data_IF_232471104885
#
_entry.id   IF_232471104885
#
_cell.length_a   1.000
_cell.length_b   1.000
_cell.length_c   1.000
_cell.angle_alpha   90.00
_cell.angle_beta   90.00
_cell.angle_gamma   90.00
#
_symmetry.space_group_name_H-M   'P 1'
#
loop_
_entity.id
_entity.type
_entity.pdbx_description
1 polymer ?
#
# COMPACT_ATOMS: atom_id res chain seq x y z
N UNK A 1 -14.77 1.60 4.60
CA UNK A 1 -13.61 1.46 4.32
C UNK A 1 -12.71 0.53 5.11
N UNK A 2 -11.92 -0.60 4.18
CA UNK A 2 -11.81 -1.83 4.91
C UNK A 2 -10.30 -2.02 4.86
N UNK A 3 -9.84 -2.75 6.20
CA UNK A 3 -8.33 -3.54 5.83
C UNK A 3 -8.15 -4.31 4.56
N UNK A 4 -6.87 -4.41 4.07
CA UNK A 4 -6.68 -5.83 3.11
C UNK A 4 -6.83 -6.97 3.34
N UNK A 5 -8.04 -7.40 3.39
CA UNK A 5 -8.31 -8.29 3.76
C UNK A 5 -9.30 -9.21 2.86
N UNK A 6 -8.90 -10.36 1.93
CA UNK A 6 -9.84 -10.34 0.92
C UNK A 6 -11.05 -11.74 1.18
N UNK A 7 -11.03 -11.88 1.94
CA UNK A 7 -12.06 -12.60 2.68
C UNK A 7 -13.50 -11.61 3.50
N UNK A 8 -12.91 -10.77 3.63
CA UNK A 8 -13.53 -9.36 4.08
C UNK A 8 -14.25 -8.28 3.18
N UNK A 9 -13.55 -8.49 1.92
CA UNK A 9 -13.59 -7.90 0.63
C UNK A 9 -14.69 -8.79 0.29
N UNK A 10 -14.62 -10.08 -0.20
CA UNK A 10 -15.53 -11.05 -0.62
C UNK A 10 -17.12 -11.14 0.38
N UNK A 11 -16.93 -11.29 1.73
CA UNK A 11 -18.11 -11.19 2.67
C UNK A 11 -18.90 -9.74 1.77
N UNK A 12 -18.71 -8.73 1.94
CA UNK A 12 -19.38 -7.63 1.70
C UNK A 12 -19.93 -7.33 0.32
N UNK A 13 -19.08 -7.54 -0.32
CA UNK A 13 -19.20 -7.99 -1.68
C UNK A 13 -20.87 -9.06 -2.22
N UNK A 14 -20.83 -9.93 -1.65
CA UNK A 14 -22.05 -11.25 -1.38
C UNK A 14 -23.16 -9.95 -0.71
N UNK A 15 -22.38 -9.29 0.37
CA UNK A 15 -24.07 -8.86 1.34
C UNK A 15 -24.73 -7.71 0.27
N UNK A 16 -23.57 -6.60 -0.09
CA UNK A 16 -23.73 -4.97 -0.31
C UNK A 16 -23.12 -5.24 -2.04
N UNK A 17 -23.61 -5.81 -3.20
CA UNK A 17 -23.20 -5.80 -3.99
C UNK A 17 -22.92 -4.79 -5.25
N UNK A 18 -23.76 -3.40 -4.69
CA UNK A 18 -23.65 -2.35 -5.35
C UNK A 18 -22.81 -1.27 -4.98
N UNK A 19 -22.18 -1.87 -3.44
CA UNK A 19 -21.50 -0.77 -2.71
C UNK A 19 -20.15 -0.82 -3.36
N UNK A 20 -19.66 0.69 -3.76
CA UNK A 20 -18.13 0.68 -4.27
C UNK A 20 -17.29 0.60 -2.87
N UNK A 21 -16.39 -0.77 -2.82
CA UNK A 21 -15.17 -0.70 -1.93
C UNK A 21 -14.36 0.35 -1.85
N UNK A 22 -13.58 0.89 -0.92
CA UNK A 22 -12.88 1.52 -0.62
C UNK A 22 -11.46 1.30 0.56
N UNK A 23 -10.53 0.87 0.21
CA UNK A 23 -9.29 0.75 1.16
C UNK A 23 -8.91 2.29 1.30
N UNK A 24 -7.83 2.65 2.73
CA UNK A 24 -7.88 3.90 2.94
C UNK A 24 -6.12 4.31 2.75
N UNK A 25 -5.34 5.19 3.14
CA UNK A 25 -3.76 5.55 3.47
C UNK A 25 -3.47 4.33 4.50
N UNK A 26 -4.25 4.94 5.54
CA UNK A 26 -4.37 4.32 6.93
C UNK A 26 -4.03 2.60 6.89
N UNK A 27 -5.01 1.99 6.40
CA UNK A 27 -4.68 -0.05 6.19
C UNK A 27 -4.07 0.22 5.17
N UNK A 28 -3.34 0.90 4.22
CA UNK A 28 -2.35 0.23 3.22
C UNK A 28 -1.18 0.39 4.36
N UNK A 29 -0.69 1.72 4.32
CA UNK A 29 0.42 1.71 5.61
C UNK A 29 0.61 0.72 6.43
N UNK A 30 -0.63 0.48 7.52
CA UNK A 30 -0.54 -0.84 8.58
C UNK A 30 -0.18 -2.16 7.78
N UNK A 31 -0.71 -2.24 6.29
CA UNK A 31 -0.11 -3.50 5.74
C UNK A 31 1.05 -3.65 5.56
N UNK A 32 1.57 -2.41 4.83
CA UNK A 32 2.59 -2.28 4.51
C UNK A 32 4.01 -2.37 5.76
N UNK A 33 3.71 -1.79 6.85
CA UNK A 33 4.50 -1.38 7.93
C UNK A 33 4.29 -3.34 8.34
N UNK A 34 3.45 -4.00 8.45
CA UNK A 34 3.14 -5.52 8.51
C UNK A 34 4.44 -6.51 7.78
N UNK A 35 4.55 -5.68 6.94
CA UNK A 35 5.31 -6.57 6.12
C UNK A 35 6.90 -6.33 6.08
N UNK A 36 7.51 -4.74 6.35
CA UNK A 36 8.45 -4.70 7.27
C UNK A 36 8.85 -5.23 8.24
N UNK A 37 8.05 -5.57 9.27
CA UNK A 37 8.27 -6.41 10.81
C UNK A 37 8.50 -7.72 10.34
N UNK A 38 7.78 -8.22 9.39
CA UNK A 38 7.88 -9.61 9.17
C UNK A 38 9.76 -9.73 8.88
N UNK A 39 9.93 -8.90 8.35
CA UNK A 39 11.80 -9.14 6.90
C UNK A 39 12.44 -8.26 8.49
N UNK A 40 13.43 -9.42 8.96
CA UNK A 40 14.56 -8.27 9.75
C UNK A 40 15.68 -7.67 9.33
N UNK A 41 16.05 -8.08 8.28
CA UNK A 41 17.00 -7.10 7.42
C UNK A 41 16.17 -5.82 7.28
N UNK A 42 14.88 -6.00 6.80
CA UNK A 42 14.84 -4.72 5.91
C UNK A 42 14.19 -3.99 7.39
N UNK A 43 13.44 -4.60 8.25
CA UNK A 43 13.00 -3.81 9.90
C UNK A 43 14.57 -3.12 10.82
N UNK A 44 15.20 -3.93 10.48
CA UNK A 44 16.57 -3.61 11.05
C UNK A 44 16.89 -2.07 10.39
N UNK A 45 17.65 -2.20 8.65
CA UNK A 45 17.10 -0.52 8.10
C UNK A 45 16.47 0.08 8.72
N UNK A 46 15.38 0.03 8.39
CA UNK A 46 14.06 0.95 8.63
C UNK A 46 14.45 1.91 9.75
N UNK A 47 14.92 1.28 10.69
CA UNK A 47 15.66 1.70 11.99
C UNK A 47 16.44 2.62 12.40
N UNK A 48 17.70 2.53 11.25
CA UNK A 48 18.54 3.22 11.66
C UNK A 48 19.05 3.92 10.78
N UNK A 49 18.16 4.02 9.58
CA UNK A 49 18.97 4.50 8.69
C UNK A 49 17.44 5.37 7.99
N UNK A 50 17.31 6.39 8.09
CA UNK A 50 16.75 7.89 7.76
C UNK A 50 16.40 7.80 5.70
N UNK A 51 17.55 7.20 5.36
CA UNK A 51 17.40 7.72 3.99
C UNK A 51 16.88 6.45 3.17
N UNK A 52 17.12 5.04 3.88
CA UNK A 52 16.10 3.98 4.02
C UNK A 52 14.26 4.19 4.33
N UNK A 53 14.13 4.80 5.07
CA UNK A 53 12.97 4.56 5.48
C UNK A 53 12.10 5.94 4.24
N UNK A 54 13.07 7.07 4.00
CA UNK A 54 12.13 7.50 2.78
C UNK A 54 12.23 6.39 1.13
N UNK A 55 12.97 5.77 0.91
CA UNK A 55 13.16 5.13 0.21
C UNK A 55 11.90 4.05 0.09
N UNK A 56 11.79 3.36 0.75
CA UNK A 56 11.00 2.14 1.66
C UNK A 56 9.08 3.08 1.71
N UNK A 57 9.20 4.18 1.88
CA UNK A 57 7.85 5.24 1.82
C UNK A 57 7.66 5.40 0.45
N UNK A 58 8.55 5.83 -0.61
CA UNK A 58 8.28 5.98 -2.38
C UNK A 58 7.23 4.66 -2.75
N UNK A 59 7.54 3.32 -2.41
CA UNK A 59 6.73 2.68 -2.39
C UNK A 59 5.48 2.84 -2.11
N UNK A 60 5.06 3.07 -0.83
CA UNK A 60 3.82 3.20 -0.76
C UNK A 60 3.12 4.49 -1.07
N UNK A 61 4.12 5.63 -1.59
CA UNK A 61 3.78 7.04 -2.25
C UNK A 61 3.07 6.65 -3.87
N UNK A 62 2.94 5.46 -4.35
CA UNK A 62 2.65 5.06 -5.50
C UNK A 62 0.96 5.06 -5.27
N UNK A 63 0.12 5.31 -4.22
CA UNK A 63 -1.29 5.39 -3.76
C UNK A 63 -1.49 6.62 -4.76
N UNK A 64 -0.64 7.83 -4.19
CA UNK A 64 -0.76 9.09 -4.83
C UNK A 64 -0.73 9.36 -5.94
N UNK A 65 -0.04 8.18 -7.10
CA UNK A 65 -0.19 8.60 -8.47
C UNK A 65 -1.58 8.44 -9.34
N UNK A 66 -1.62 9.20 -10.54
CA UNK A 66 -2.74 9.02 -11.11
C UNK A 66 -3.03 7.39 -11.94
N UNK A 67 -4.57 7.19 -11.50
CA UNK A 67 -4.21 5.55 -11.70
C UNK A 67 -3.66 5.35 -13.50
N UNK A 68 -4.23 5.45 -14.48
CA UNK A 68 -3.19 5.23 -15.46
C UNK A 68 -1.64 5.49 -15.36
N UNK A 69 -1.46 5.87 -14.45
CA UNK A 69 0.13 5.80 -14.10
C UNK A 69 0.89 5.08 -13.55
N UNK A 70 0.10 4.33 -12.66
CA UNK A 70 0.43 3.67 -11.21
C UNK A 70 2.24 2.68 -11.58
N UNK A 71 1.08 2.01 -12.55
CA UNK A 71 2.37 0.59 -13.24
C UNK A 71 3.70 1.71 -13.79
N UNK A 72 3.55 2.65 -14.16
CA UNK A 72 4.97 2.75 -15.48
C UNK A 72 5.66 3.59 -14.08
N UNK A 73 4.83 4.32 -13.11
CA UNK A 73 5.38 4.75 -12.13
C UNK A 73 6.15 4.14 -10.90
N UNK A 74 5.69 3.21 -11.08
CA UNK A 74 6.01 1.69 -10.14
C UNK A 74 7.41 1.90 -10.46
N UNK A 75 7.27 1.19 -11.62
CA UNK A 75 8.50 0.13 -12.48
C UNK A 75 9.62 1.66 -12.79
N UNK A 76 9.29 2.65 -12.78
CA UNK A 76 10.42 4.10 -12.36
C UNK A 76 10.64 3.70 -11.40
N UNK A 77 10.00 3.99 -10.45
CA UNK A 77 10.83 3.57 -8.84
C UNK A 77 11.97 2.48 -8.76
N UNK A 78 11.91 1.06 -9.44
CA UNK A 78 12.39 0.10 -9.17
C UNK A 78 13.43 0.78 -10.00
N UNK A 79 13.49 0.72 -11.06
CA UNK A 79 15.17 1.71 -11.96
C UNK A 79 15.59 2.76 -11.20
N UNK A 80 15.00 3.13 -10.31
CA UNK A 80 15.60 4.64 -9.77
C UNK A 80 17.03 3.77 -9.02
N UNK A 81 18.21 4.95 -8.67
CA UNK A 81 19.22 4.49 -8.03
C UNK A 81 18.91 5.06 -7.04
N UNK A 82 18.15 5.47 -6.08
CA UNK A 82 17.48 5.57 -4.53
C UNK A 82 16.72 3.95 -4.62
N UNK A 83 16.42 3.15 -5.35
CA UNK A 83 15.93 1.62 -4.93
C UNK A 83 17.31 0.77 -5.34
N UNK A 84 17.60 0.89 -6.30
CA UNK A 84 18.74 0.20 -6.83
C UNK A 84 20.37 0.05 -5.81
N UNK A 85 20.26 1.17 -4.97
CA UNK A 85 21.71 0.80 -4.09
C UNK A 85 20.89 -0.13 -3.32
N UNK A 86 19.86 -0.40 -2.85
CA UNK A 86 19.81 -0.63 -1.62
C UNK A 86 18.42 -1.88 -2.19
N UNK A 87 18.58 -2.98 -3.36
CA UNK A 87 17.52 -3.44 -3.78
C UNK A 87 17.22 -4.70 -2.90
N UNK A 88 18.34 -5.24 -2.78
CA UNK A 88 18.63 -6.40 -1.83
C UNK A 88 17.61 -6.62 -0.66
N UNK A 89 17.77 -5.52 0.42
CA UNK A 89 16.44 -5.31 1.22
C UNK A 89 15.90 -4.79 1.05
N UNK A 90 15.09 -4.14 -0.15
CA UNK A 90 13.62 -3.37 -0.63
C UNK A 90 13.11 -4.59 -1.61
N UNK A 91 13.76 -4.99 -1.91
CA UNK A 91 13.15 -6.28 -2.93
C UNK A 91 11.82 -6.94 -2.31
N UNK A 92 12.03 -7.49 -1.07
CA UNK A 92 10.97 -8.01 0.01
C UNK A 92 9.94 -7.04 0.17
N UNK A 93 9.85 -5.71 -0.02
CA UNK A 93 9.00 -4.80 0.02
C UNK A 93 8.39 -4.38 -1.29
N UNK A 94 8.96 -4.42 -2.44
CA UNK A 94 8.41 -4.34 -3.39
C UNK A 94 8.01 -5.49 -4.12
N UNK A 95 8.17 -6.57 -3.93
CA UNK A 95 7.91 -7.84 -4.79
C UNK A 95 6.47 -8.13 -4.28
N UNK A 96 6.19 -7.26 -2.21
CA UNK A 96 5.09 -7.27 -1.93
C UNK A 96 4.21 -6.67 -2.45
N UNK A 97 4.29 -5.64 -2.52
CA UNK A 97 3.64 -4.67 -3.04
C UNK A 97 3.31 -4.59 -4.84
N UNK A 98 4.01 -5.19 -5.40
CA UNK A 98 4.04 -5.47 -6.85
C UNK A 98 3.30 -6.71 -6.79
N UNK A 99 2.88 -8.16 -5.34
CA UNK A 99 2.10 -8.66 -6.27
C UNK A 99 0.39 -8.67 -5.62
N UNK A 100 1.06 -7.33 -4.74
CA UNK A 100 -0.97 -7.22 -4.30
C UNK A 100 -1.66 -6.45 -4.66
N UNK A 101 -0.88 -5.06 -5.52
CA UNK A 101 -1.40 -3.69 -5.84
C UNK A 101 -1.34 -3.69 -7.08
N UNK A 102 0.05 -4.11 -7.67
CA UNK A 102 0.12 -3.42 -9.11
C UNK A 102 0.40 -4.58 -10.10
N UNK A 103 -0.06 -5.67 -9.39
CA UNK A 103 0.19 -7.05 -10.52
C UNK A 103 1.30 -7.61 -11.22
N UNK A 104 2.31 -8.23 -11.80
CA UNK A 104 3.15 -8.83 -12.15
C UNK A 104 2.92 -8.99 -13.57
N UNK A 105 4.34 -8.39 -14.22
CA UNK A 105 4.24 -8.63 -15.63
C UNK A 105 4.40 -10.58 -15.66
N UNK A 106 3.63 -11.14 -16.81
CA UNK A 106 3.55 -12.14 -17.39
C UNK A 106 4.64 -12.72 -18.47
N UNK A 107 4.66 -13.97 -18.62
CA UNK A 107 5.19 -14.13 -20.07
C UNK A 107 4.43 -13.36 -21.10
N UNK A 108 4.90 -13.04 -22.11
CA UNK A 108 4.19 -12.13 -23.17
C UNK A 108 3.90 -10.69 -22.93
N UNK A 109 4.57 -10.38 -22.23
CA UNK A 109 4.45 -8.54 -21.74
C UNK A 109 2.86 -8.41 -21.56
N UNK A 110 2.27 -9.15 -20.59
CA UNK A 110 0.82 -8.92 -19.99
C UNK A 110 0.70 -8.75 -18.64
N UNK A 111 0.26 -7.69 -18.25
CA UNK A 111 0.26 -7.67 -16.78
C UNK A 111 -0.99 -8.49 -15.96
N UNK A 112 -1.09 -9.41 -14.74
CA UNK A 112 -1.72 -9.60 -14.53
C UNK A 112 -2.27 -9.15 -13.30
N UNK A 113 -3.69 -9.17 -13.49
CA UNK A 113 -4.73 -8.21 -12.32
C UNK A 113 -4.18 -8.36 -10.67
N UNK A 114 -4.27 -7.02 -10.13
CA UNK A 114 -3.82 -7.24 -8.69
C UNK A 114 -4.91 -7.52 -7.79
N UNK A 115 -4.32 -8.30 -6.64
CA UNK A 115 -5.29 -8.78 -5.82
C UNK A 115 -6.21 -7.68 -5.62
N UNK A 116 -5.51 -6.81 -5.17
CA UNK A 116 -6.51 -5.52 -4.86
C UNK A 116 -6.13 -4.65 -5.82
N UNK A 117 -7.59 -4.48 -6.86
CA UNK A 117 -7.64 -3.32 -7.97
C UNK A 117 -7.07 -1.41 -7.23
N UNK A 118 -6.71 -0.96 -8.24
CA UNK A 118 -5.93 0.28 -8.22
C UNK A 118 -6.87 0.93 -7.39
N UNK A 119 -7.83 1.32 -7.91
CA UNK A 119 -9.33 1.95 -7.75
C UNK A 119 -9.66 1.52 -6.11
N UNK A 120 -9.55 0.37 -5.46
CA UNK A 120 -9.85 0.54 -4.17
C UNK A 120 -8.78 1.09 -3.42
N UNK A 121 -7.80 1.65 -3.51
CA UNK A 121 -6.31 1.87 -2.40
C UNK A 121 -5.67 3.16 -3.20
N UNK A 122 -5.90 3.58 -4.69
CA UNK A 122 -5.71 5.16 -4.93
C UNK A 122 -6.14 6.14 -4.01
N UNK A 123 -5.14 6.89 -3.80
CA UNK A 123 -5.64 7.85 -3.55
C UNK A 123 -5.19 9.28 -3.93
N UNK A 124 -5.52 9.36 -5.05
CA UNK A 124 -4.54 10.72 -5.89
C UNK A 124 -6.26 11.42 -5.76
N UNK A 125 -7.58 11.01 -6.47
CA UNK A 125 -8.45 11.84 -6.28
C UNK A 125 -8.93 12.26 -5.36
N UNK A 126 -9.27 11.32 -4.00
CA UNK A 126 -9.31 11.90 -2.91
C UNK A 126 -8.13 13.18 -2.50
N UNK A 127 -6.86 12.85 -3.02
CA UNK A 127 -5.85 13.86 -2.15
C UNK A 127 -5.99 14.90 -2.58
N UNK A 128 -6.38 15.31 -4.39
CA UNK A 128 -6.52 16.43 -5.02
C UNK A 128 -7.98 17.32 -4.53
N UNK A 129 -8.92 16.42 -4.68
CA UNK A 129 -10.51 17.22 -4.42
C UNK A 129 -10.65 17.11 -2.86
N UNK A 130 -9.28 17.04 -1.75
CA UNK A 130 -9.62 17.45 -0.46
C UNK A 130 -10.74 16.67 0.27
N UNK A 131 -11.12 15.59 -0.56
CA UNK A 131 -11.68 14.58 0.30
C UNK A 131 -10.57 13.91 1.44
N UNK A 132 -11.37 13.34 2.55
CA UNK A 132 -10.72 12.98 3.38
C UNK A 132 -9.61 11.72 3.05
N UNK A 133 -8.57 11.86 3.24
CA UNK A 133 -7.58 11.10 2.55
C UNK A 133 -7.24 10.42 4.44
N UNK A 134 -7.73 10.81 5.03
CA UNK A 134 -7.30 10.50 6.68
C UNK A 134 -8.41 10.25 7.45
N UNK A 135 -8.59 9.26 8.04
CA UNK A 135 -9.87 8.50 8.85
C UNK A 135 -9.89 9.44 10.72
N UNK A 136 -9.86 10.59 10.88
CA UNK A 136 -9.26 11.42 12.14
C UNK A 136 -10.53 10.46 13.50
N UNK A 137 -10.97 10.10 12.67
CA UNK A 137 -12.77 9.51 13.73
C UNK A 137 -12.03 7.88 13.71
N UNK A 138 -12.15 7.04 13.06
CA UNK A 138 -11.09 6.05 13.12
C UNK A 138 -10.07 5.55 13.90
N UNK A 139 -8.68 6.36 13.01
CA UNK A 139 -7.51 6.44 14.18
C UNK A 139 -7.71 7.14 15.73
N UNK A 140 -8.58 7.88 15.59
CA UNK A 140 -9.59 8.60 17.12
C UNK A 140 -9.37 7.36 18.31
N UNK A 141 -10.84 6.27 17.11
CA UNK A 141 -10.75 5.62 17.92
C UNK A 141 -10.76 4.64 18.35
N UNK A 142 -9.45 3.95 17.53
CA UNK A 142 -8.37 3.05 17.78
C UNK A 142 -7.39 3.65 19.02
N UNK A 143 -7.48 5.12 18.76
CA UNK A 143 -6.61 5.33 19.60
C UNK A 143 -6.98 5.60 20.73
N UNK A 144 -8.14 5.60 21.32
CA UNK A 144 -9.07 6.13 22.59
C UNK A 144 -9.02 4.34 22.99
N UNK A 145 -9.60 3.72 21.94
CA UNK A 145 -10.13 2.07 22.33
C UNK A 145 -8.60 1.26 23.33
N UNK A 146 -7.24 1.55 22.35
CA UNK A 146 -6.37 0.83 22.65
C UNK A 146 -5.46 1.78 24.12
N UNK A 147 -6.32 2.95 24.66
CA UNK A 147 -5.72 3.33 25.80
C UNK A 147 -6.55 2.98 26.92
N UNK A 148 -7.96 2.33 26.53
CA UNK A 148 -9.02 1.81 27.40
C UNK A 148 -8.97 0.21 28.41
N UNK A 149 -8.23 -0.42 27.36
CA UNK A 149 -8.05 -1.82 27.66
C UNK A 149 -6.64 -1.91 28.15
N UNK A 150 -5.49 -1.16 28.03
CA UNK A 150 -4.46 -0.85 28.74
C UNK A 150 -4.51 0.09 29.87
#
# INVERSE_FOLDING_TARGET
MLDFEISSHNALRRVFPQTILKGCFYHLSQSFWRKIQMNAPTLSRYREDGDFVITAKMILAICFVPIPDICFAFEQLLFSDFFVNDAEILNCLSDYFEDFYIGRILRLNTRRPPLFPHSLWNCYDATINNNGRTNNSVEGWHNEFARFIN
#
